data_IF_844824102831
#
_entry.id   IF_844824102831
#
_cell.length_a   1.000
_cell.length_b   1.000
_cell.length_c   1.000
_cell.angle_alpha   90.00
_cell.angle_beta   90.00
_cell.angle_gamma   90.00
#
_symmetry.space_group_name_H-M   'P 1'
#
loop_
_entity.id
_entity.type
_entity.pdbx_description
1 polymer ?
#
# COMPACT_ATOMS: atom_id res chain seq x y z
N UNK A 1 8.68 -14.95 18.07
CA UNK A 1 7.68 -13.53 17.62
C UNK A 1 7.66 -13.51 16.05
N UNK A 2 6.58 -13.84 15.22
CA UNK A 2 6.90 -13.82 13.96
C UNK A 2 7.03 -12.28 13.47
N UNK A 3 6.54 -11.58 14.35
CA UNK A 3 7.06 -10.10 13.28
C UNK A 3 8.48 -9.63 13.68
N UNK A 4 8.79 -9.91 15.09
CA UNK A 4 10.58 -10.16 14.80
C UNK A 4 10.90 -10.90 13.97
N UNK A 5 10.89 -11.99 13.67
CA UNK A 5 11.61 -12.66 13.07
C UNK A 5 11.46 -12.26 10.96
N UNK A 6 10.35 -11.89 10.72
CA UNK A 6 10.41 -10.89 9.94
C UNK A 6 11.47 -9.39 9.49
N UNK A 7 10.93 -9.20 10.67
CA UNK A 7 11.83 -7.31 10.88
C UNK A 7 13.52 -8.30 10.63
N UNK A 8 13.83 -9.15 10.99
CA UNK A 8 15.11 -10.02 10.78
C UNK A 8 15.31 -9.98 9.45
N UNK A 9 14.72 -11.10 8.68
CA UNK A 9 15.02 -11.12 7.13
C UNK A 9 14.77 -10.41 6.19
N UNK A 10 13.83 -8.99 6.53
CA UNK A 10 13.90 -7.89 5.79
C UNK A 10 15.40 -6.95 6.03
N UNK A 11 16.61 -7.31 7.05
CA UNK A 11 17.47 -6.22 7.95
C UNK A 11 18.70 -7.43 7.06
N UNK A 12 18.22 -8.87 6.79
CA UNK A 12 19.63 -9.45 5.96
C UNK A 12 19.58 -9.77 4.70
N UNK A 13 18.47 -9.57 4.34
CA UNK A 13 18.46 -9.70 2.27
C UNK A 13 18.12 -8.73 1.95
N UNK A 14 18.42 -8.27 0.36
CA UNK A 14 18.41 -7.24 -0.12
C UNK A 14 17.11 -7.07 -0.71
N UNK A 15 16.62 -6.05 0.34
CA UNK A 15 15.11 -5.54 0.30
C UNK A 15 14.87 -4.34 -0.57
N UNK A 16 13.64 -4.30 -1.37
CA UNK A 16 13.64 -2.90 -1.75
C UNK A 16 12.28 -2.32 -1.50
N UNK A 17 12.36 -0.92 -1.10
CA UNK A 17 11.41 -0.08 -0.58
C UNK A 17 10.17 -0.44 -1.96
N UNK A 18 8.75 -0.35 -1.64
CA UNK A 18 7.57 -0.36 -2.33
C UNK A 18 6.63 0.14 -1.38
N UNK A 19 6.05 1.74 -2.16
CA UNK A 19 5.06 2.35 -1.91
C UNK A 19 3.71 1.63 -2.52
N UNK A 20 2.49 1.42 -1.86
CA UNK A 20 1.07 0.92 -2.66
C UNK A 20 0.14 1.44 -2.21
N UNK A 21 0.00 2.38 -3.32
CA UNK A 21 -1.79 2.98 -3.11
C UNK A 21 -2.83 2.74 -2.48
N UNK A 22 -3.70 3.06 -1.58
CA UNK A 22 -4.64 2.74 -1.57
C UNK A 22 -6.05 3.55 -1.81
N UNK A 23 -6.76 3.51 -2.24
CA UNK A 23 -8.18 4.60 -2.12
C UNK A 23 -9.52 3.99 -2.46
N UNK A 24 -10.33 4.42 -1.66
CA UNK A 24 -11.62 3.55 -1.24
C UNK A 24 -11.80 2.10 -1.00
N UNK A 25 -10.44 1.95 0.10
CA UNK A 25 -10.29 0.49 0.28
C UNK A 25 -10.05 -0.33 -1.44
N UNK A 26 -9.63 -0.12 -2.02
CA UNK A 26 -8.86 0.12 -3.39
C UNK A 26 -7.52 -0.03 -3.31
N UNK A 27 -6.65 -1.24 -3.70
CA UNK A 27 -5.06 -1.61 -3.70
C UNK A 27 -4.82 -1.21 -5.29
N UNK A 28 -4.51 -0.07 -5.23
CA UNK A 28 -4.56 0.46 -7.20
C UNK A 28 -2.96 0.08 -7.61
N UNK A 29 -2.43 -1.30 -7.37
CA UNK A 29 -1.13 -1.83 -7.82
C UNK A 29 -1.38 -3.12 -7.93
N UNK A 30 -1.38 -3.65 -8.82
CA UNK A 30 -2.00 -5.20 -9.41
C UNK A 30 -0.88 -6.19 -8.86
N UNK A 31 0.21 -5.36 -8.86
CA UNK A 31 1.49 -6.57 -8.30
C UNK A 31 1.73 -6.46 -6.73
N UNK A 32 0.66 -6.79 -6.06
CA UNK A 32 0.83 -6.29 -4.82
C UNK A 32 -0.13 -8.10 -4.68
N UNK A 33 0.70 -8.69 -3.92
CA UNK A 33 -0.04 -10.29 -3.48
C UNK A 33 -1.57 -9.94 -3.13
N UNK A 34 -2.39 -10.75 -3.34
CA UNK A 34 -3.70 -11.05 -2.64
C UNK A 34 -3.46 -10.66 -1.01
N UNK A 35 -2.73 -11.52 -0.15
CA UNK A 35 -2.69 -11.37 1.11
C UNK A 35 -2.08 -10.09 1.99
N UNK A 36 -1.42 -9.29 1.11
CA UNK A 36 -0.76 -7.96 1.22
C UNK A 36 -2.22 -6.90 1.29
N UNK A 37 -2.67 -7.12 -0.21
CA UNK A 37 -3.99 -6.31 0.17
C UNK A 37 -5.22 -6.60 0.93
N UNK A 38 -5.53 -7.70 1.06
CA UNK A 38 -5.82 -7.96 2.29
C UNK A 38 -5.67 -7.45 3.73
N UNK A 39 -4.80 -7.25 4.13
CA UNK A 39 -4.12 -6.59 4.54
C UNK A 39 -4.01 -4.99 5.07
N UNK A 40 -3.78 -4.89 3.97
CA UNK A 40 -4.25 -3.18 3.47
C UNK A 40 -5.36 -2.59 4.06
N UNK A 41 -6.60 -3.62 3.39
CA UNK A 41 -7.80 -2.79 3.19
C UNK A 41 -8.25 -3.61 5.08
N UNK A 42 -7.94 -4.50 6.26
CA UNK A 42 -8.30 -4.35 7.28
C UNK A 42 -7.50 -3.10 8.08
N UNK A 43 -6.12 -2.70 7.15
CA UNK A 43 -5.40 -1.49 8.29
C UNK A 43 -6.52 -0.01 7.91
N UNK A 44 -7.03 0.27 6.67
CA UNK A 44 -7.05 1.44 6.32
C UNK A 44 -8.56 1.43 6.82
N UNK A 45 -9.14 0.00 7.23
CA UNK A 45 -10.86 0.12 7.93
C UNK A 45 -10.49 0.21 9.60
N UNK A 46 -9.95 -0.15 10.21
CA UNK A 46 -9.30 -0.08 11.50
C UNK A 46 -8.55 1.52 12.12
N UNK A 47 -7.89 2.30 10.94
CA UNK A 47 -7.51 3.53 10.83
C UNK A 47 -8.81 4.42 10.90
N UNK A 48 -9.96 3.90 10.60
CA UNK A 48 -10.74 4.91 10.26
C UNK A 48 -10.97 5.71 8.74
N UNK A 49 -9.99 5.34 7.86
CA UNK A 49 -9.49 5.77 6.74
C UNK A 49 -9.48 5.19 5.31
N UNK A 50 -11.12 4.71 5.14
CA UNK A 50 -11.60 4.02 4.47
C UNK A 50 -12.10 4.51 2.92
N UNK A 51 -12.00 5.93 2.76
CA UNK A 51 -12.42 6.95 1.93
C UNK A 51 -11.18 7.66 1.33
N UNK A 52 -10.13 7.25 1.93
CA UNK A 52 -8.66 8.39 2.06
C UNK A 52 -7.60 7.49 0.99
N UNK A 53 -7.06 8.68 0.59
CA UNK A 53 -5.74 8.68 -0.09
C UNK A 53 -4.58 7.82 0.55
N UNK A 54 -4.21 6.57 0.31
CA UNK A 54 -3.22 6.39 1.70
C UNK A 54 -1.93 5.54 0.99
N UNK A 55 -0.80 5.84 0.74
CA UNK A 55 0.56 5.46 0.98
C UNK A 55 0.31 4.48 2.18
N UNK A 56 0.92 3.40 1.41
CA UNK A 56 0.96 1.96 2.23
C UNK A 56 2.61 1.75 1.87
N UNK A 57 3.41 1.35 3.24
CA UNK A 57 5.05 1.55 2.36
C UNK A 57 5.40 0.19 2.64
N UNK A 58 6.03 -0.20 2.62
CA UNK A 58 6.86 -2.06 2.15
C UNK A 58 8.20 -1.81 2.01
N UNK A 59 8.67 -2.60 2.89
CA UNK A 59 10.00 -3.26 1.90
C UNK A 59 9.53 -5.02 1.24
N UNK A 60 10.51 -5.05 -0.11
CA UNK A 60 9.65 -6.65 -0.53
C UNK A 60 11.01 -7.43 -0.80
N UNK A 61 11.14 -8.53 -0.12
CA UNK A 61 12.38 -9.14 -1.01
C UNK A 61 12.00 -10.86 -1.29
N UNK A 62 12.19 -10.88 -1.98
CA UNK A 62 11.76 -11.90 -2.86
C UNK A 62 10.07 -12.21 -2.91
N UNK A 63 8.91 -12.95 -2.43
CA UNK A 63 8.04 -12.98 -2.20
C UNK A 63 7.24 -12.53 -0.94
N UNK A 64 8.07 -11.77 -0.04
CA UNK A 64 7.71 -12.09 1.18
C UNK A 64 7.26 -9.86 1.05
N UNK A 65 6.66 -9.35 1.70
CA UNK A 65 5.95 -8.43 1.66
C UNK A 65 5.68 -7.53 3.30
N UNK A 66 6.85 -6.88 4.01
CA UNK A 66 6.26 -6.24 5.67
C UNK A 66 6.14 -4.78 5.43
N UNK A 67 5.19 -4.49 6.40
CA UNK A 67 4.89 -3.69 6.20
C UNK A 67 6.21 -2.36 7.24
N UNK A 68 5.87 -1.11 6.71
CA UNK A 68 7.26 -0.22 7.33
C UNK A 68 6.63 0.86 7.41
N UNK A 69 5.77 1.25 7.01
CA UNK A 69 5.08 2.39 7.39
C UNK A 69 3.67 3.06 6.25
N UNK A 70 2.75 4.03 7.20
CA UNK A 70 1.70 4.61 6.39
C UNK A 70 2.10 6.00 5.83
N UNK A 71 2.02 6.76 4.61
CA UNK A 71 1.71 7.98 4.43
C UNK A 71 0.47 8.52 3.41
N UNK A 72 0.43 9.58 4.47
CA UNK A 72 -0.76 10.11 4.13
C UNK A 72 -1.25 11.29 2.93
N UNK A 73 0.05 11.48 2.53
CA UNK A 73 -0.09 12.19 1.39
C UNK A 73 1.57 11.51 0.31
N UNK A 74 0.71 10.71 -0.63
CA UNK A 74 1.33 9.63 -1.20
C UNK A 74 2.26 10.06 -2.34
N UNK A 75 3.06 9.75 -2.84
CA UNK A 75 3.37 9.90 -4.86
C UNK A 75 2.04 9.36 -5.16
N UNK A 76 1.92 10.14 -6.03
CA UNK A 76 1.35 9.64 -7.14
C UNK A 76 0.96 8.79 -8.11
N UNK A 77 2.32 8.92 -8.83
CA UNK A 77 3.29 8.12 -9.78
C UNK A 77 2.94 6.71 -9.32
N UNK A 78 3.04 6.05 -8.61
CA UNK A 78 3.44 4.42 -8.11
C UNK A 78 1.14 3.94 -8.69
N UNK A 79 0.50 5.21 -8.61
CA UNK A 79 -1.28 4.52 -8.59
C UNK A 79 -1.22 4.81 -10.28
N UNK A 80 -0.23 4.81 -10.99
CA UNK A 80 -0.57 4.95 -12.74
C UNK A 80 -1.82 5.67 -13.22
N UNK A 81 -2.28 5.03 -14.18
CA UNK A 81 -3.59 5.91 -14.95
C UNK A 81 -4.72 5.42 -14.35
N UNK A 82 -4.92 3.96 -13.34
CA UNK A 82 -6.03 3.92 -12.63
C UNK A 82 -6.41 5.13 -11.60
N UNK A 83 -5.03 5.61 -11.12
CA UNK A 83 -5.44 6.59 -9.97
C UNK A 83 -5.90 7.80 -10.93
N UNK A 84 -4.93 8.54 -11.84
CA UNK A 84 -5.00 9.18 -12.21
C UNK A 84 -6.73 9.57 -13.18
N UNK A 85 -7.27 8.34 -13.17
CA UNK A 85 -8.62 8.16 -14.20
C UNK A 85 -9.87 8.38 -12.82
N UNK A 86 -9.55 7.92 -12.36
CA UNK A 86 -10.51 8.53 -10.43
C UNK A 86 -10.36 9.73 -10.27
N UNK A 87 -9.17 10.14 -10.15
CA UNK A 87 -8.77 11.55 -9.89
C UNK A 87 -9.39 12.74 -10.41
N UNK A 88 -9.62 12.50 -11.79
CA UNK A 88 -10.69 13.48 -12.96
C UNK A 88 -11.97 12.78 -12.74
N UNK A 89 -12.46 11.99 -12.43
CA UNK A 89 -13.84 11.62 -11.95
C UNK A 89 -14.52 12.00 -10.90
N UNK A 90 -13.52 11.98 -9.95
CA UNK A 90 -13.89 12.97 -8.55
C UNK A 90 -14.04 14.39 -8.75
N UNK A 91 -13.03 14.51 -9.63
CA UNK A 91 -13.21 16.23 -9.88
C UNK A 91 -14.41 17.19 -10.77
N UNK A 92 -14.87 15.71 -11.90
CA UNK A 92 -16.74 15.76 -12.28
C UNK A 92 -17.11 15.84 -12.01
N UNK A 93 -17.56 14.80 -10.56
CA UNK A 93 -18.76 14.25 -10.26
C UNK A 93 -18.65 14.99 -8.49
N UNK A 94 -19.11 16.32 -8.80
CA UNK A 94 -19.01 17.47 -6.98
C UNK A 94 -20.05 15.93 -5.80
#
# INVERSE_FOLDING_TARGET
DAALAGARAAAAGPVRPRQVLCLDQEVLDRDVPPATATGVRRLTKLLGAETALLGLDFLVGGEDWWFAGLTAVPALRPGGDLLVNRLLHALETP
#
